data_IF_072193678290
#
_entry.id   IF_072193678290
#
_cell.length_a   1.000
_cell.length_b   1.000
_cell.length_c   1.000
_cell.angle_alpha   90.00
_cell.angle_beta   90.00
_cell.angle_gamma   90.00
#
_symmetry.space_group_name_H-M   'P 1'
#
loop_
_entity.id
_entity.type
_entity.pdbx_description
1 polymer ?
#
# COMPACT_ATOMS: atom_id res chain seq x y z
N UNK A 1 37.03 -9.72 -2.20
CA UNK A 1 36.81 -9.79 -0.78
C UNK A 1 35.55 -8.68 -0.23
N UNK A 2 34.43 -9.17 0.21
CA UNK A 2 33.50 -8.09 0.96
C UNK A 2 34.61 -7.09 1.97
N UNK A 3 34.58 -5.77 2.11
CA UNK A 3 34.93 -5.29 3.42
C UNK A 3 34.21 -5.55 4.71
N UNK A 4 34.61 -6.52 5.53
CA UNK A 4 34.28 -6.90 6.59
C UNK A 4 33.49 -5.30 7.33
N UNK A 5 33.82 -4.54 7.71
CA UNK A 5 33.17 -2.99 8.11
C UNK A 5 31.46 -2.76 7.64
N UNK A 6 31.34 -3.53 5.88
CA UNK A 6 30.09 -3.07 5.27
C UNK A 6 29.07 -4.46 6.43
N UNK A 7 29.44 -5.46 6.70
CA UNK A 7 28.40 -6.10 7.50
C UNK A 7 28.26 -5.71 8.93
N UNK A 8 29.08 -4.89 9.85
CA UNK A 8 28.79 -4.56 10.94
C UNK A 8 27.99 -3.42 10.82
N UNK A 9 27.75 -2.72 9.39
CA UNK A 9 27.18 -1.29 9.18
C UNK A 9 25.35 -2.19 9.72
N UNK A 10 25.35 -3.25 8.78
CA UNK A 10 23.36 -3.79 8.17
C UNK A 10 23.38 -4.19 9.94
N UNK A 11 24.20 -3.93 10.53
CA UNK A 11 24.17 -4.56 12.10
C UNK A 11 23.77 -3.37 13.25
N UNK A 12 23.79 -2.42 12.58
CA UNK A 12 23.77 -0.63 13.23
C UNK A 12 22.47 -0.94 14.42
N UNK A 13 22.39 -0.13 14.76
CA UNK A 13 20.14 -0.22 15.63
C UNK A 13 20.03 1.19 14.48
N UNK A 14 19.24 1.54 13.69
CA UNK A 14 18.62 2.71 13.49
C UNK A 14 17.22 2.66 14.00
N UNK A 15 17.12 3.41 14.83
CA UNK A 15 15.55 3.34 15.51
C UNK A 15 15.03 2.07 16.14
N UNK A 16 16.21 1.40 16.67
CA UNK A 16 15.98 0.04 17.56
C UNK A 16 15.87 -0.88 16.49
N UNK A 17 16.14 -0.90 15.07
CA UNK A 17 16.01 -1.87 13.95
C UNK A 17 17.60 -1.84 13.68
N UNK A 18 17.58 -3.41 12.86
CA UNK A 18 18.72 -3.13 12.44
C UNK A 18 18.45 -2.57 10.93
N UNK A 19 19.57 -2.37 10.56
CA UNK A 19 19.17 -1.44 8.83
C UNK A 19 19.25 -2.20 7.51
N UNK A 20 19.28 -3.78 7.68
CA UNK A 20 18.71 -4.89 6.94
C UNK A 20 17.24 -4.98 7.01
N UNK A 21 16.51 -4.53 8.39
CA UNK A 21 15.09 -4.59 8.50
C UNK A 21 14.46 -3.45 7.88
N UNK A 22 14.80 -2.54 7.83
CA UNK A 22 14.82 -1.05 6.99
C UNK A 22 14.98 -1.55 5.39
N UNK A 23 16.03 -1.95 5.23
CA UNK A 23 15.94 -2.74 3.85
C UNK A 23 14.56 -3.35 3.33
N UNK A 24 14.43 -4.64 4.15
CA UNK A 24 13.31 -5.63 3.83
C UNK A 24 12.41 -4.71 3.89
N UNK A 25 11.88 -3.87 4.74
CA UNK A 25 10.68 -3.04 4.84
C UNK A 25 10.07 -2.16 3.65
N UNK A 26 11.06 -1.74 3.12
CA UNK A 26 11.63 -0.60 1.76
C UNK A 26 10.90 -1.88 0.67
N UNK A 27 11.64 -2.42 0.40
CA UNK A 27 11.34 -3.42 -0.32
C UNK A 27 10.02 -4.20 -0.18
N UNK A 28 9.41 -4.57 0.66
CA UNK A 28 8.60 -5.01 0.77
C UNK A 28 7.53 -3.95 0.49
N UNK A 29 7.67 -2.56 0.90
CA UNK A 29 6.73 -1.33 0.48
C UNK A 29 6.92 -1.53 -1.26
N UNK A 30 7.92 -1.09 -1.33
CA UNK A 30 7.94 -1.21 -3.03
C UNK A 30 7.67 -2.36 -3.56
N UNK A 31 7.70 -3.34 -3.39
CA UNK A 31 6.76 -4.74 -3.97
C UNK A 31 5.14 -4.68 -4.06
N UNK A 32 4.94 -4.37 -2.73
CA UNK A 32 3.38 -4.08 -2.45
C UNK A 32 2.94 -2.97 -3.05
N UNK A 33 3.12 -1.97 -3.32
CA UNK A 33 3.09 -0.36 -4.46
C UNK A 33 3.01 -1.05 -5.89
N UNK A 34 4.09 -1.36 -6.12
CA UNK A 34 3.78 -2.15 -7.15
C UNK A 34 3.00 -3.23 -8.22
N UNK A 35 2.81 -4.16 -6.77
CA UNK A 35 1.51 -5.29 -7.16
C UNK A 35 0.53 -4.55 -6.95
N UNK A 36 0.04 -3.30 -5.84
CA UNK A 36 -1.59 -2.82 -6.33
C UNK A 36 -1.65 -2.11 -7.49
N UNK A 37 -0.76 -1.82 -7.70
CA UNK A 37 -0.50 -0.35 -9.20
C UNK A 37 -0.73 -1.80 -10.45
N UNK A 38 0.09 -2.59 -10.30
CA UNK A 38 -0.20 -3.51 -11.81
C UNK A 38 -1.76 -4.35 -11.29
N UNK A 39 -2.30 -4.48 -10.23
CA UNK A 39 -3.51 -5.28 -10.25
C UNK A 39 -4.36 -4.22 -10.59
N UNK A 40 -4.66 -2.93 -10.08
CA UNK A 40 -5.10 -1.35 -10.68
C UNK A 40 -5.31 -1.62 -12.04
N UNK A 41 -4.11 -1.06 -12.99
CA UNK A 41 -3.69 -0.90 -14.23
C UNK A 41 -4.25 -2.16 -15.14
N UNK A 42 -4.06 -3.33 -14.58
CA UNK A 42 -4.66 -4.61 -14.95
C UNK A 42 -6.02 -4.82 -15.25
N UNK A 43 -6.73 -4.97 -14.07
CA UNK A 43 -7.83 -5.07 -13.18
C UNK A 43 -8.62 -4.01 -14.72
N UNK A 44 -8.55 -2.83 -14.30
CA UNK A 44 -9.26 -1.50 -15.33
C UNK A 44 -9.10 -2.23 -16.58
N UNK A 45 -8.02 -2.65 -17.15
CA UNK A 45 -8.15 -2.69 -18.51
C UNK A 45 -8.81 -4.11 -18.90
N UNK A 46 -8.66 -5.28 -17.95
CA UNK A 46 -9.39 -7.02 -18.17
C UNK A 46 -10.88 -6.47 -18.01
N UNK A 47 -11.38 -5.55 -16.81
CA UNK A 47 -12.88 -5.64 -16.62
C UNK A 47 -13.56 -4.86 -17.71
N UNK A 48 -13.04 -4.29 -18.32
CA UNK A 48 -13.25 -3.57 -19.50
C UNK A 48 -13.57 -4.50 -20.52
N UNK A 49 -12.38 -5.78 -20.98
CA UNK A 49 -12.87 -6.26 -21.99
C UNK A 49 -13.79 -7.46 -21.39
N UNK A 50 -14.22 -7.85 -20.49
CA UNK A 50 -14.86 -8.84 -19.90
C UNK A 50 -15.79 -8.18 -19.67
N UNK A 51 -16.62 -6.70 -19.25
CA UNK A 51 -17.50 -6.17 -19.20
C UNK A 51 -18.97 -6.21 -19.96
N UNK A 52 -18.09 -6.52 -21.34
CA UNK A 52 -19.09 -6.91 -22.65
C UNK A 52 -19.60 -8.13 -22.61
N UNK A 53 -19.29 -8.82 -21.91
CA UNK A 53 -20.09 -10.47 -21.35
C UNK A 53 -20.72 -10.21 -20.02
N UNK A 54 -20.71 -9.62 -19.18
CA UNK A 54 -21.67 -9.71 -18.00
C UNK A 54 -21.87 -8.20 -17.64
N UNK A 55 -23.09 -7.86 -17.69
CA UNK A 55 -23.54 -5.86 -16.87
C UNK A 55 -23.62 -6.43 -15.25
N UNK A 56 -22.48 -6.57 -14.54
CA UNK A 56 -22.61 -6.34 -13.29
C UNK A 56 -22.06 -5.58 -12.35
N UNK A 57 -23.69 -4.58 -12.23
CA UNK A 57 -23.06 -3.75 -10.65
C UNK A 57 -22.23 -3.98 -9.87
N UNK A 58 -21.39 -4.73 -9.90
CA UNK A 58 -19.92 -4.69 -9.02
C UNK A 58 -19.11 -4.27 -9.74
N UNK A 59 -18.92 -5.07 -10.58
CA UNK A 59 -17.96 -4.57 -12.02
C UNK A 59 -17.51 -3.07 -11.82
N UNK A 60 -18.52 -2.55 -12.25
CA UNK A 60 -18.56 -0.95 -12.23
C UNK A 60 -18.06 -0.11 -10.91
N UNK A 61 -18.79 -0.70 -9.94
CA UNK A 61 -18.54 0.03 -8.50
C UNK A 61 -16.78 -0.34 -8.19
N UNK A 62 -16.33 -1.62 -8.51
CA UNK A 62 -15.26 -1.57 -8.33
C UNK A 62 -14.36 -1.20 -9.32
N UNK A 63 -14.36 -1.35 -10.71
CA UNK A 63 -13.73 -0.22 -11.34
C UNK A 63 -13.45 1.29 -11.22
N UNK A 64 -14.81 2.07 -10.57
CA UNK A 64 -14.82 3.10 -10.17
C UNK A 64 -13.83 3.29 -8.82
N UNK A 65 -13.80 2.57 -8.41
CA UNK A 65 -13.41 2.37 -6.70
C UNK A 65 -11.81 2.73 -7.15
N UNK A 66 -11.78 1.36 -8.16
CA UNK A 66 -9.51 1.20 -8.23
C UNK A 66 -9.54 2.44 -9.31
N UNK A 67 -10.27 3.06 -10.35
CA UNK A 67 -9.54 4.85 -11.11
C UNK A 67 -9.10 5.34 -10.18
N UNK A 68 -10.21 6.21 -9.00
CA UNK A 68 -10.03 6.91 -8.22
C UNK A 68 -9.25 6.65 -7.10
N UNK A 69 -8.55 5.62 -6.59
CA UNK A 69 -7.58 4.83 -5.69
C UNK A 69 -6.39 5.75 -6.21
N UNK A 70 -6.10 6.95 -5.25
CA UNK A 70 -5.07 7.85 -5.70
C UNK A 70 -3.52 7.16 -5.05
N UNK A 71 -2.99 7.24 -6.05
CA UNK A 71 -1.47 6.73 -6.07
C UNK A 71 -0.81 7.13 -4.45
N UNK A 72 -1.30 7.82 -3.51
CA UNK A 72 -1.23 8.47 -2.16
C UNK A 72 -1.61 7.81 -1.32
N UNK A 73 -2.53 7.26 -1.26
CA UNK A 73 -3.34 6.26 -0.75
C UNK A 73 -2.73 4.56 -0.87
N UNK A 74 -2.19 4.42 -1.86
CA UNK A 74 -1.52 3.14 -2.25
C UNK A 74 0.13 3.26 -1.80
N UNK A 75 0.37 4.22 -1.47
CA UNK A 75 1.61 4.69 -0.97
C UNK A 75 1.40 4.60 0.78
N UNK A 76 0.33 4.90 1.05
CA UNK A 76 0.44 4.95 2.68
C UNK A 76 -0.26 3.42 3.17
N UNK A 77 -0.69 2.72 2.13
CA UNK A 77 -0.46 1.15 2.43
C UNK A 77 -0.03 0.38 2.29
N UNK A 78 1.05 0.51 1.31
CA UNK A 78 2.37 -0.06 0.91
C UNK A 78 3.45 0.25 2.25
N UNK A 79 3.64 1.69 3.06
CA UNK A 79 4.59 1.79 3.73
C UNK A 79 3.81 1.35 5.29
N UNK A 80 2.82 1.48 5.78
CA UNK A 80 1.88 0.39 6.55
C UNK A 80 2.50 -0.72 6.69
N UNK A 81 2.32 -1.73 5.16
CA UNK A 81 2.63 -2.91 5.33
C UNK A 81 4.15 -2.90 5.40
N UNK A 82 4.90 -2.20 4.55
CA UNK A 82 6.53 -2.36 5.21
C UNK A 82 6.84 -2.04 6.87
N UNK A 83 6.01 -1.25 7.60
CA UNK A 83 6.50 -1.16 8.89
C UNK A 83 5.74 -2.22 9.85
N UNK A 84 5.29 -3.21 9.66
CA UNK A 84 5.14 -4.35 10.04
C UNK A 84 6.03 -5.22 10.36
N UNK A 85 7.06 -5.16 9.29
CA UNK A 85 8.16 -6.23 9.87
C UNK A 85 9.28 -5.29 10.04
N UNK A 86 8.63 -4.11 10.99
CA UNK A 86 9.91 -2.98 11.60
C UNK A 86 9.65 -3.07 13.31
N UNK A 87 10.44 -3.39 14.21
CA UNK A 87 10.25 -2.99 15.39
C UNK A 87 9.71 -1.90 16.27
N UNK A 88 8.52 -1.40 16.28
CA UNK A 88 8.62 -0.15 16.80
C UNK A 88 8.14 0.20 17.76
N UNK A 89 8.25 1.29 18.46
CA UNK A 89 7.56 1.99 20.42
C UNK A 89 5.82 1.77 19.96
N UNK A 90 5.87 1.37 21.09
CA UNK A 90 3.79 1.78 21.08
C UNK A 90 3.10 2.52 20.27
N UNK A 91 4.11 4.06 20.82
CA UNK A 91 3.70 5.41 20.36
C UNK A 91 3.45 5.68 18.85
N UNK A 92 4.67 4.84 18.41
CA UNK A 92 5.19 5.22 17.10
C UNK A 92 4.01 4.19 16.42
N UNK A 93 3.96 2.85 16.48
CA UNK A 93 2.77 2.23 16.24
C UNK A 93 1.06 2.52 16.13
N UNK A 94 0.99 3.35 17.27
CA UNK A 94 -0.19 4.40 17.34
C UNK A 94 -0.53 5.29 16.08
N UNK A 95 0.86 5.96 16.00
CA UNK A 95 0.73 7.26 14.94
C UNK A 95 0.61 6.40 13.88
N UNK A 96 1.51 5.48 13.35
CA UNK A 96 0.74 4.84 12.03
C UNK A 96 -0.35 4.29 11.45
N UNK A 97 -1.02 3.35 12.42
CA UNK A 97 -2.19 2.99 12.89
C UNK A 97 -3.18 3.99 12.63
N UNK A 98 -2.95 5.43 13.19
CA UNK A 98 -4.08 6.18 12.97
C UNK A 98 -4.04 7.08 11.76
N UNK A 99 -3.42 7.38 11.20
CA UNK A 99 -2.68 7.76 9.99
C UNK A 99 -2.91 6.84 8.77
N UNK A 100 -2.70 5.83 8.73
CA UNK A 100 -3.90 4.60 8.13
C UNK A 100 -4.67 4.77 7.93
N UNK A 101 -5.61 4.67 9.53
CA UNK A 101 -7.27 4.89 9.15
C UNK A 101 -7.60 5.96 8.82
N UNK A 102 -6.93 7.50 9.38
CA UNK A 102 -7.42 8.36 8.52
C UNK A 102 -7.24 8.53 6.90
N UNK A 103 -6.43 7.53 6.03
CA UNK A 103 -6.32 7.68 4.93
C UNK A 103 -7.62 6.32 4.58
N UNK A 104 -7.91 5.91 5.09
CA UNK A 104 -9.01 4.25 4.49
C UNK A 104 -10.47 5.24 4.75
N UNK A 105 -10.32 5.71 6.31
CA UNK A 105 -11.56 7.03 6.12
C UNK A 105 -11.84 7.84 4.94
N UNK A 106 -10.93 8.92 4.44
CA UNK A 106 -10.99 9.34 3.43
C UNK A 106 -10.82 8.87 2.18
N UNK A 107 -10.25 7.79 1.78
CA UNK A 107 -10.46 6.87 0.57
C UNK A 107 -12.20 6.32 0.82
N UNK A 108 -12.62 5.88 1.49
CA UNK A 108 -14.01 5.01 2.04
C UNK A 108 -15.03 6.27 1.48
N UNK A 109 -14.85 7.50 2.04
CA UNK A 109 -15.75 8.79 1.82
C UNK A 109 -15.52 8.87 -0.22
N UNK A 110 -14.59 9.16 -0.13
CA UNK A 110 -14.44 9.38 -1.76
C UNK A 110 -14.96 8.14 -2.73
N UNK A 111 -15.04 6.90 -2.24
CA UNK A 111 -15.64 5.78 -3.10
C UNK A 111 -17.33 5.82 -2.85
N UNK A 112 -17.85 6.27 -1.56
CA UNK A 112 -19.40 5.98 -1.67
C UNK A 112 -20.04 7.38 -1.93
N UNK A 113 -19.27 8.40 -1.74
CA UNK A 113 -19.74 9.32 -2.88
C UNK A 113 -20.23 9.59 -4.21
N UNK A 114 -19.70 8.25 -4.93
CA UNK A 114 -20.17 8.60 -6.06
C UNK A 114 -21.15 6.72 -6.39
N UNK A 115 -21.37 6.08 -5.49
CA UNK A 115 -22.07 5.22 -5.67
C UNK A 115 -23.51 5.66 -5.76
N UNK A 116 -24.12 6.75 -5.07
CA UNK A 116 -24.49 7.63 -4.98
C UNK A 116 -25.40 8.32 -5.73
N UNK A 117 -24.51 8.49 -7.14
CA UNK A 117 -25.23 9.22 -8.30
C UNK A 117 -25.20 8.21 -9.28
N UNK A 118 -26.12 7.09 -8.91
CA UNK A 118 -26.11 6.25 -10.32
C UNK A 118 -27.67 5.80 -9.47
#
# INVERSE_FOLDING_TARGET
MPDIDSLEFLNYPLLNNAVQNWLFALAVSVLVFLLIHIIIRLGVSRLSRLAKQTSTIWDDAITDALSRTRSLFVLIVALFLGTLYLEFSDRTREVIISVASIAVFIQSGLWLNNIGQY
#
